data_IF_686572565636
#
_entry.id   IF_686572565636
#
_cell.length_a   1.000
_cell.length_b   1.000
_cell.length_c   1.000
_cell.angle_alpha   90.00
_cell.angle_beta   90.00
_cell.angle_gamma   90.00
#
_symmetry.space_group_name_H-M   'P 1'
#
loop_
_entity.id
_entity.type
_entity.pdbx_description
1 polymer ?
#
# COMPACT_ATOMS: atom_id res chain seq x y z
N UNK A 1 10.39 3.46 9.40
CA UNK A 1 10.81 5.06 9.75
C UNK A 1 9.25 5.55 9.94
N UNK A 2 8.95 6.24 11.10
CA UNK A 2 7.58 6.56 11.27
C UNK A 2 6.87 7.58 9.44
N UNK A 3 7.74 8.21 9.36
CA UNK A 3 7.95 8.96 8.11
C UNK A 3 7.33 8.53 6.91
N UNK A 4 7.24 7.63 6.63
CA UNK A 4 6.76 6.60 5.78
C UNK A 4 5.38 5.97 6.00
N UNK A 5 5.10 5.66 6.87
CA UNK A 5 4.13 4.51 7.68
C UNK A 5 2.43 4.89 7.19
N UNK A 6 2.92 6.42 6.84
CA UNK A 6 1.36 7.05 6.17
C UNK A 6 0.75 6.60 5.08
N UNK A 7 1.58 6.13 4.12
CA UNK A 7 1.50 5.74 2.57
C UNK A 7 0.72 4.47 2.65
N UNK A 8 1.08 3.55 4.12
CA UNK A 8 0.70 2.15 4.07
C UNK A 8 -0.73 1.90 5.32
N UNK A 9 -1.17 3.10 5.84
CA UNK A 9 -2.42 2.99 6.34
C UNK A 9 -3.31 3.02 5.45
N UNK A 10 -4.29 2.32 6.32
CA UNK A 10 -5.84 2.00 5.38
C UNK A 10 -6.53 3.30 4.90
N UNK A 11 -6.97 3.35 3.75
CA UNK A 11 -7.78 4.04 2.90
C UNK A 11 -6.81 5.74 2.70
N UNK A 12 -5.79 5.57 2.70
CA UNK A 12 -4.64 6.41 2.22
C UNK A 12 -4.38 6.76 0.67
N UNK A 13 -4.46 5.77 0.18
CA UNK A 13 -3.83 5.85 -1.61
C UNK A 13 -4.58 4.57 -1.97
N UNK A 14 -4.90 5.11 -3.50
CA UNK A 14 -5.24 3.84 -4.12
C UNK A 14 -4.63 3.13 -5.51
N UNK A 15 -4.12 4.39 -6.06
CA UNK A 15 -2.55 3.64 -6.84
C UNK A 15 -1.45 3.58 -6.67
N UNK A 16 -0.80 3.28 -6.70
CA UNK A 16 1.06 2.82 -6.77
C UNK A 16 1.43 4.43 -7.04
N UNK A 17 1.23 4.87 -8.38
CA UNK A 17 1.86 6.16 -8.15
C UNK A 17 1.35 7.61 -7.59
N UNK A 18 -0.09 7.55 -7.24
CA UNK A 18 -0.36 8.42 -6.35
C UNK A 18 0.31 8.10 -4.60
N UNK A 19 0.42 6.76 -4.10
CA UNK A 19 0.79 6.98 -2.90
C UNK A 19 2.53 7.16 -3.04
N UNK A 20 3.57 6.96 -3.67
CA UNK A 20 4.63 7.33 -4.21
C UNK A 20 4.61 8.81 -4.23
N UNK A 21 4.57 9.17 -5.25
CA UNK A 21 4.07 10.65 -5.57
C UNK A 21 4.00 11.35 -4.49
N UNK A 22 2.96 11.29 -3.70
CA UNK A 22 2.46 12.15 -2.53
C UNK A 22 3.53 11.77 -1.21
N UNK A 23 4.00 10.80 -1.26
CA UNK A 23 4.96 10.47 -0.21
C UNK A 23 6.13 10.71 -0.15
N UNK A 24 6.71 11.23 -1.87
CA UNK A 24 7.87 11.93 -2.10
C UNK A 24 7.94 13.67 -1.61
N UNK A 25 6.36 14.26 -2.37
CA UNK A 25 6.15 15.78 -1.81
C UNK A 25 5.98 15.49 -0.14
N UNK A 26 5.60 14.74 0.32
CA UNK A 26 5.61 15.45 1.57
C UNK A 26 7.19 14.76 2.61
N UNK A 27 7.33 13.87 1.88
CA UNK A 27 8.93 13.34 2.50
C UNK A 27 9.64 15.21 2.31
N UNK A 28 9.55 15.62 0.99
CA UNK A 28 10.45 17.12 0.76
C UNK A 28 10.29 17.72 1.44
N UNK A 29 8.65 18.16 1.84
CA UNK A 29 8.04 19.28 2.52
C UNK A 29 8.15 18.79 3.90
N UNK A 30 8.20 18.12 4.43
CA UNK A 30 8.02 18.05 6.37
C UNK A 30 9.09 17.25 6.85
N UNK A 31 10.34 16.52 6.39
CA UNK A 31 10.81 15.33 6.49
C UNK A 31 12.60 15.49 5.79
N UNK A 32 12.83 16.37 4.87
CA UNK A 32 13.90 16.19 4.23
C UNK A 32 15.18 16.37 5.40
N UNK A 33 15.06 17.46 5.95
CA UNK A 33 15.68 18.66 7.05
C UNK A 33 16.05 17.10 8.10
N UNK A 34 14.95 16.88 8.58
CA UNK A 34 14.68 15.86 9.51
C UNK A 34 15.14 14.30 9.07
N UNK A 35 15.36 14.11 8.13
CA UNK A 35 15.93 12.89 7.63
C UNK A 35 17.19 12.26 7.95
N UNK A 36 17.88 11.75 8.72
CA UNK A 36 18.99 11.36 9.06
C UNK A 36 19.58 9.91 9.03
N UNK A 37 19.85 9.41 7.22
CA UNK A 37 20.34 8.30 6.57
C UNK A 37 21.45 8.35 6.55
N UNK A 38 22.17 7.59 7.56
CA UNK A 38 23.88 7.54 7.20
C UNK A 38 24.05 7.10 6.53
N UNK A 39 25.00 7.61 5.59
CA UNK A 39 25.53 6.63 4.78
C UNK A 39 24.80 6.67 3.53
N UNK A 40 23.52 7.25 3.58
CA UNK A 40 22.25 6.73 2.18
C UNK A 40 21.82 8.59 2.21
N UNK A 41 21.10 8.14 1.13
CA UNK A 41 20.48 9.32 0.37
C UNK A 41 19.38 8.70 -0.46
N UNK A 42 18.03 9.43 -0.01
CA UNK A 42 16.92 9.35 -0.47
C UNK A 42 16.49 9.45 -1.76
N UNK A 43 16.52 8.55 -2.82
CA UNK A 43 15.90 8.59 -4.05
C UNK A 43 14.39 8.97 -4.48
N UNK A 44 13.48 8.21 -3.83
CA UNK A 44 12.44 8.68 -3.97
C UNK A 44 11.25 7.29 -3.58
N UNK A 45 10.35 6.64 -4.06
CA UNK A 45 9.51 6.04 -3.52
C UNK A 45 8.98 5.34 -4.69
N UNK A 46 8.55 4.09 -4.64
CA UNK A 46 8.06 2.93 -5.41
C UNK A 46 6.87 2.87 -4.94
N UNK A 47 5.36 2.78 -5.51
CA UNK A 47 4.19 2.58 -4.79
C UNK A 47 3.68 0.96 -5.54
N UNK A 48 3.16 -0.09 -4.56
CA UNK A 48 1.82 -0.85 -5.03
C UNK A 48 0.92 -0.25 -5.26
N UNK A 49 -0.58 -0.30 -6.19
CA UNK A 49 -1.49 -0.37 -6.18
C UNK A 49 -2.20 -0.86 -4.88
N UNK A 50 -3.17 -0.66 -4.39
CA UNK A 50 -3.99 -1.02 -3.07
C UNK A 50 -4.51 -2.63 -3.84
N UNK A 51 -4.38 -3.78 -2.83
CA UNK A 51 -4.87 -5.07 -2.72
C UNK A 51 -6.27 -5.18 -2.74
N UNK A 52 -6.76 -6.34 -2.98
CA UNK A 52 -7.96 -6.80 -2.67
C UNK A 52 -8.08 -7.67 -1.27
N UNK A 53 -9.23 -7.92 -0.67
CA UNK A 53 -9.29 -9.15 0.37
C UNK A 53 -10.34 -10.59 -0.34
N UNK A 54 -9.06 -11.52 -0.35
CA UNK A 54 -9.67 -12.77 -0.99
C UNK A 54 -10.08 -14.14 0.45
N UNK A 55 -10.93 -14.16 0.34
CA UNK A 55 -11.40 -15.69 0.54
C UNK A 55 -11.22 -16.67 0.19
N UNK A 56 -10.49 -17.98 0.82
CA UNK A 56 -10.29 -19.13 0.31
C UNK A 56 -11.82 -19.90 0.08
N UNK A 57 -13.08 -19.39 0.53
CA UNK A 57 -14.31 -19.98 -0.09
C UNK A 57 -15.62 -18.68 -0.35
N UNK A 58 -16.50 -19.55 -1.32
CA UNK A 58 -17.07 -19.01 -1.77
C UNK A 58 -17.81 -17.78 -0.81
N UNK A 59 -17.83 -17.71 0.63
CA UNK A 59 -18.40 -16.34 1.38
C UNK A 59 -17.39 -15.46 1.04
N UNK A 60 -17.73 -14.25 1.05
CA UNK A 60 -16.82 -13.15 0.62
C UNK A 60 -16.78 -12.56 2.04
N UNK A 61 -15.73 -11.90 2.02
CA UNK A 61 -15.51 -11.09 3.26
C UNK A 61 -15.66 -9.84 3.20
N UNK A 62 -17.34 -9.21 3.89
CA UNK A 62 -17.89 -8.32 3.36
C UNK A 62 -18.65 -7.76 5.06
N UNK A 63 -17.84 -8.49 6.09
CA UNK A 63 -18.51 -7.50 7.16
C UNK A 63 -17.22 -7.94 8.60
N UNK A 64 -16.89 -6.97 9.67
CA UNK A 64 -16.34 -7.54 10.41
C UNK A 64 -15.75 -8.58 10.92
N UNK A 65 -17.33 -8.74 11.52
CA UNK A 65 -17.73 -10.08 11.71
C UNK A 65 -17.07 -11.20 11.26
N UNK A 66 -17.22 -10.92 9.56
CA UNK A 66 -16.14 -12.15 9.18
C UNK A 66 -14.94 -12.51 9.40
N UNK A 67 -14.61 -11.24 9.74
CA UNK A 67 -12.68 -11.79 9.98
C UNK A 67 -12.44 -12.07 11.39
N UNK A 68 -13.43 -12.34 12.66
CA UNK A 68 -13.18 -12.69 13.71
C UNK A 68 -13.24 -14.18 14.21
N UNK A 69 -13.75 -15.06 12.84
CA UNK A 69 -13.48 -16.34 12.72
C UNK A 69 -12.51 -17.13 11.74
N UNK A 70 -11.80 -16.63 11.20
CA UNK A 70 -10.94 -17.12 9.86
C UNK A 70 -9.66 -16.21 10.38
N UNK A 71 -8.45 -17.95 9.85
CA UNK A 71 -7.34 -16.47 10.00
C UNK A 71 -6.74 -16.20 8.63
N UNK A 72 -6.27 -15.06 8.64
CA UNK A 72 -6.05 -14.31 7.84
C UNK A 72 -4.39 -13.73 7.60
N UNK A 73 -3.72 -14.41 6.30
CA UNK A 73 -2.83 -13.64 6.01
C UNK A 73 -2.87 -12.41 5.61
N UNK A 74 -1.50 -11.58 5.60
CA UNK A 74 -1.41 -10.14 5.93
C UNK A 74 -0.01 -9.54 5.92
N UNK A 75 0.36 -8.85 5.17
CA UNK A 75 1.45 -7.86 5.27
C UNK A 75 2.01 -7.58 6.72
N UNK A 76 2.91 -7.68 7.47
CA UNK A 76 3.86 -6.91 8.67
C UNK A 76 2.97 -5.49 8.81
N UNK A 77 3.32 -5.09 9.75
CA UNK A 77 3.49 -3.83 10.58
C UNK A 77 1.87 -2.78 10.15
N UNK A 78 1.75 -1.69 10.08
CA UNK A 78 0.26 -1.02 9.96
C UNK A 78 -0.93 -2.07 9.56
N UNK A 79 -0.76 -3.01 7.93
CA UNK A 79 -2.21 -3.49 7.77
C UNK A 79 -2.23 -4.97 8.61
N UNK A 80 -0.91 -5.43 8.95
CA UNK A 80 -1.34 -6.22 10.34
C UNK A 80 -2.09 -6.10 11.63
N UNK A 81 -1.78 -4.68 11.95
CA UNK A 81 -1.87 -3.80 13.26
C UNK A 81 -3.29 -3.70 13.09
N UNK A 82 -3.99 -3.09 11.48
CA UNK A 82 -5.55 -2.54 11.42
C UNK A 82 -6.01 -3.94 11.36
N UNK A 83 -6.01 -5.37 10.91
CA UNK A 83 -6.68 -6.18 10.64
C UNK A 83 -6.85 -7.30 12.37
N UNK A 84 -5.78 -6.68 13.29
CA UNK A 84 -5.76 -7.11 14.43
C UNK A 84 -6.68 -6.23 15.34
N UNK A 85 -7.47 -4.93 15.15
CA UNK A 85 -7.86 -3.93 15.86
C UNK A 85 -9.12 -4.34 15.01
N UNK A 86 -9.23 -4.96 13.68
CA UNK A 86 -10.57 -5.28 13.59
C UNK A 86 -11.19 -6.63 14.00
N UNK A 87 -10.06 -7.15 15.14
CA UNK A 87 -10.51 -8.77 15.69
C UNK A 87 -10.03 -9.80 14.58
N UNK A 88 -9.64 -9.77 13.89
CA UNK A 88 -8.95 -10.97 12.97
C UNK A 88 -7.73 -11.72 13.81
N UNK A 89 -7.98 -12.84 13.21
CA UNK A 89 -6.25 -13.73 14.02
C UNK A 89 -5.74 -13.70 12.52
N UNK A 90 -4.40 -12.80 13.09
CA UNK A 90 -3.59 -13.02 11.67
C UNK A 90 -2.75 -13.51 11.57
N UNK A 91 -1.76 -13.97 10.41
CA UNK A 91 -0.38 -14.61 10.36
C UNK A 91 0.18 -13.47 9.45
N UNK A 92 0.68 -13.22 9.63
CA UNK A 92 1.65 -12.14 8.82
C UNK A 92 3.07 -12.34 7.84
N UNK A 93 3.22 -12.32 7.31
CA UNK A 93 4.56 -12.87 6.47
C UNK A 93 4.85 -12.01 5.46
N UNK A 94 5.78 -12.04 5.05
CA UNK A 94 6.71 -11.42 3.41
C UNK A 94 5.92 -12.15 2.47
N UNK A 95 5.37 -11.12 1.32
CA UNK A 95 4.49 -11.83 0.24
C UNK A 95 5.29 -12.71 -0.41
N UNK A 96 6.83 -12.95 -0.77
CA UNK A 96 7.50 -14.22 -1.05
C UNK A 96 7.21 -15.02 -0.32
N UNK A 97 6.84 -15.66 0.37
CA UNK A 97 6.47 -16.60 1.56
C UNK A 97 4.91 -17.40 1.16
N UNK A 98 4.10 -16.55 0.91
CA UNK A 98 2.51 -16.98 0.76
C UNK A 98 2.40 -17.92 0.24
N UNK A 99 2.79 -18.33 -0.56
CA UNK A 99 2.87 -19.89 -1.06
C UNK A 99 2.24 -20.91 -0.41
N UNK A 100 3.16 -21.54 0.89
CA UNK A 100 3.27 -22.45 1.40
C UNK A 100 2.04 -22.76 2.57
N UNK A 101 2.01 -20.75 2.43
CA UNK A 101 1.00 -20.66 3.92
C UNK A 101 -0.59 -20.67 3.54
N UNK A 102 -0.97 -20.33 2.24
CA UNK A 102 -1.69 -20.36 1.17
C UNK A 102 -2.39 -21.69 0.73
N UNK A 103 -1.47 -22.50 0.11
CA UNK A 103 -1.30 -23.91 -0.26
C UNK A 103 -1.43 -24.52 0.66
N UNK A 104 -1.27 -24.40 1.84
CA UNK A 104 -0.84 -25.41 2.58
C UNK A 104 -2.63 -25.55 3.81
N UNK A 105 -3.42 -24.28 3.48
CA UNK A 105 -4.52 -24.00 4.43
C UNK A 105 -4.33 -23.35 5.56
N UNK A 106 -3.26 -23.34 5.61
CA UNK A 106 -2.50 -22.37 7.21
C UNK A 106 -3.36 -21.31 7.27
N UNK A 107 -4.32 -20.64 6.75
CA UNK A 107 -5.11 -18.95 6.38
C UNK A 107 -6.23 -19.19 5.91
N UNK A 108 -7.65 -19.35 5.94
CA UNK A 108 -8.60 -18.98 5.28
C UNK A 108 -8.61 -17.92 4.16
N UNK A 109 -7.75 -17.04 4.92
CA UNK A 109 -7.76 -15.56 3.70
C UNK A 109 -6.56 -15.26 3.64
N UNK A 110 -6.24 -13.99 2.57
CA UNK A 110 -5.49 -13.34 1.93
C UNK A 110 -5.74 -12.10 1.75
N UNK A 111 -4.80 -10.97 2.21
CA UNK A 111 -5.58 -9.39 1.92
C UNK A 111 -3.99 -8.32 1.82
N UNK A 112 -4.49 -7.60 0.58
CA UNK A 112 -3.49 -6.32 0.31
C UNK A 112 -2.83 -7.22 -0.67
N UNK A 113 -2.98 -7.91 -0.99
CA UNK A 113 -2.33 -8.50 -2.90
C UNK A 113 -3.29 -8.30 -4.03
N UNK A 114 -2.83 -7.57 -5.48
CA UNK A 114 -3.49 -7.16 -6.52
C UNK A 114 -3.35 -8.38 -6.93
N UNK A 115 -4.72 -8.70 -8.22
CA UNK A 115 -4.77 -9.81 -9.02
C UNK A 115 -3.50 -10.30 -9.51
N UNK A 116 -2.66 -9.00 -10.32
CA UNK A 116 -1.41 -9.75 -10.63
C UNK A 116 -0.56 -10.76 -9.82
N UNK A 117 -0.33 -10.06 -8.42
CA UNK A 117 0.29 -10.55 -7.43
C UNK A 117 -0.05 -11.90 -7.10
N UNK A 118 -1.14 -12.43 -7.55
CA UNK A 118 -2.01 -13.59 -7.00
C UNK A 118 -1.47 -14.58 -8.10
N UNK A 119 -1.34 -14.65 -9.58
CA UNK A 119 -0.40 -15.00 -10.29
C UNK A 119 0.82 -15.29 -10.21
N UNK A 120 1.47 -14.18 -10.07
CA UNK A 120 3.09 -14.18 -9.67
C UNK A 120 3.89 -15.30 -8.45
N UNK A 121 2.35 -14.90 -7.26
CA UNK A 121 2.85 -16.11 -6.32
C UNK A 121 2.07 -17.80 -6.27
N UNK A 122 1.59 -17.61 -7.43
CA UNK A 122 0.64 -18.57 -7.59
C UNK A 122 -0.56 -19.30 -7.16
N UNK A 123 -1.02 -18.26 -6.37
CA UNK A 123 -2.44 -18.63 -5.44
C UNK A 123 -4.08 -18.41 -6.12
N UNK A 124 -3.75 -17.83 -7.21
CA UNK A 124 -5.35 -17.24 -7.89
C UNK A 124 -6.13 -17.98 -7.86
N UNK A 125 -5.48 -19.34 -7.84
CA UNK A 125 -6.97 -20.56 -7.64
C UNK A 125 -7.43 -20.85 -6.43
N UNK A 126 -6.45 -20.45 -5.15
CA UNK A 126 -6.74 -20.43 -4.04
C UNK A 126 -7.97 -19.31 -3.77
N UNK A 127 -8.09 -18.14 -4.18
CA UNK A 127 -8.85 -16.79 -4.40
C UNK A 127 -10.34 -17.30 -4.64
N UNK A 128 -11.29 -17.64 -3.99
CA UNK A 128 -12.74 -18.20 -4.50
C UNK A 128 -13.85 -17.21 -4.70
N UNK A 129 -13.39 -15.84 -3.55
CA UNK A 129 -14.60 -14.42 -3.52
C UNK A 129 -13.11 -13.61 -3.26
N UNK A 130 -13.75 -12.39 -3.71
CA UNK A 130 -12.75 -11.12 -3.45
C UNK A 130 -13.60 -9.96 -3.00
N UNK A 131 -13.12 -9.14 -2.44
CA UNK A 131 -13.94 -8.07 -1.68
C UNK A 131 -12.70 -6.80 -1.89
N UNK A 132 -13.32 -5.77 -1.99
CA UNK A 132 -12.80 -4.15 -2.72
C UNK A 132 -13.21 -3.88 -1.31
N UNK A 133 -12.04 -3.04 -0.62
CA UNK A 133 -12.53 -1.76 -0.02
C UNK A 133 -12.45 -0.54 -0.68
N UNK A 134 -13.08 0.33 -0.41
CA UNK A 134 -13.95 1.64 -1.05
C UNK A 134 -12.57 2.58 -0.32
N UNK A 135 -11.96 3.69 -1.21
CA UNK A 135 -11.30 4.47 -0.96
C UNK A 135 -9.61 3.54 -0.86
N UNK A 136 -9.56 2.52 -0.94
CA UNK A 136 -8.44 1.44 -0.79
C UNK A 136 -8.15 1.28 0.14
N UNK A 137 -7.56 -0.35 0.70
CA UNK A 137 -7.29 -1.06 1.68
C UNK A 137 -5.60 -0.41 2.01
N UNK A 138 -4.51 -1.42 1.13
CA UNK A 138 -3.20 -0.99 1.69
C UNK A 138 -2.93 -1.31 0.40
N UNK A 139 -1.10 -0.88 -0.19
CA UNK A 139 -0.57 -1.00 -1.45
C UNK A 139 1.15 -0.63 -0.65
N UNK A 140 1.73 -1.60 -0.59
CA UNK A 140 3.20 -1.36 -0.04
C UNK A 140 3.78 -0.34 -0.63
N UNK A 141 4.78 0.33 0.18
CA UNK A 141 5.35 1.34 -0.37
C UNK A 141 6.99 0.89 -0.03
N UNK A 142 7.84 1.41 -1.02
CA UNK A 142 9.08 1.05 -1.07
C UNK A 142 9.90 2.89 -1.33
N UNK A 143 11.14 2.64 -0.05
CA UNK A 143 12.00 3.12 -0.27
C UNK A 143 13.26 3.31 -1.20
N UNK A 144 13.20 3.88 -1.95
CA UNK A 144 14.83 3.44 -2.34
C UNK A 144 16.01 4.69 -2.00
N UNK A 145 17.24 4.68 -2.34
CA UNK A 145 18.18 4.79 -1.27
C UNK A 145 19.29 4.56 -2.21
N UNK A 146 20.47 5.53 -2.47
CA UNK A 146 21.79 5.00 -2.55
C UNK A 146 22.41 5.41 -1.54
N UNK A 147 23.72 4.41 -1.83
CA UNK A 147 24.93 5.03 -0.80
C UNK A 147 25.98 5.96 -1.22
N UNK A 148 25.77 7.00 -0.43
CA UNK A 148 26.73 8.28 -0.65
C UNK A 148 28.01 7.87 -1.10
N UNK A 149 29.14 7.14 -0.47
CA UNK A 149 30.43 7.39 -0.97
C UNK A 149 30.08 6.53 -2.20
N UNK A 150 29.54 5.75 -2.86
CA UNK A 150 29.09 5.18 -4.01
C UNK A 150 28.84 6.17 -5.03
N UNK A 151 27.43 7.07 -5.02
CA UNK A 151 27.15 7.73 -5.66
C UNK A 151 28.47 9.38 -6.04
N UNK A 152 29.11 9.40 -5.24
CA UNK A 152 29.65 10.22 -5.67
C UNK A 152 31.05 10.04 -6.11
N UNK A 153 30.87 8.83 -6.24
CA UNK A 153 32.04 8.06 -7.73
C UNK A 153 31.25 8.38 -8.98
N UNK A 154 30.35 8.67 -9.15
CA UNK A 154 29.40 8.61 -10.56
C UNK A 154 29.76 10.32 -10.86
N UNK A 155 30.18 10.25 -12.67
CA UNK A 155 30.50 11.40 -13.28
C UNK A 155 29.11 12.34 -12.38
N UNK A 156 29.34 13.68 -12.55
CA UNK A 156 28.45 14.80 -12.42
C UNK A 156 27.28 14.82 -13.30
N UNK A 157 27.92 14.57 -14.75
CA UNK A 157 26.62 14.56 -15.54
C UNK A 157 26.03 13.30 -15.79
N UNK A 158 26.52 11.92 -15.48
CA UNK A 158 25.28 11.21 -15.00
C UNK A 158 24.71 11.17 -13.52
N UNK A 159 25.29 12.14 -12.66
CA UNK A 159 24.05 12.04 -11.81
C UNK A 159 23.31 12.92 -11.90
N UNK A 160 23.31 13.96 -12.49
CA UNK A 160 22.02 14.64 -13.27
C UNK A 160 21.36 14.32 -13.90
N UNK A 161 21.56 12.98 -14.84
CA UNK A 161 20.51 12.00 -15.20
C UNK A 161 19.63 11.24 -14.69
N UNK A 162 20.28 10.96 -13.54
CA UNK A 162 19.98 9.89 -12.78
C UNK A 162 18.71 10.61 -11.76
N UNK A 163 19.70 11.78 -11.27
CA UNK A 163 18.50 12.90 -10.51
C UNK A 163 17.31 13.23 -11.19
N UNK A 164 17.02 13.49 -12.40
CA UNK A 164 16.10 13.47 -13.68
C UNK A 164 15.52 12.40 -13.35
N UNK A 165 15.57 11.14 -13.24
CA UNK A 165 15.04 9.70 -13.08
C UNK A 165 14.36 9.50 -12.47
N UNK A 166 14.68 10.42 -10.92
CA UNK A 166 14.96 9.96 -9.59
C UNK A 166 13.75 11.04 -8.84
N UNK A 167 13.02 10.56 -7.55
CA UNK A 167 12.17 11.19 -6.70
C UNK A 167 10.32 10.97 -6.97
N UNK A 168 10.06 12.27 -7.89
CA UNK A 168 8.69 12.18 -8.58
C UNK A 168 8.81 11.32 -9.33
N UNK A 169 9.71 11.23 -10.70
CA UNK A 169 9.66 10.94 -11.92
C UNK A 169 9.84 9.25 -11.11
N UNK A 170 10.79 8.78 -10.09
CA UNK A 170 10.47 7.40 -9.53
C UNK A 170 9.19 6.97 -9.30
N UNK A 171 8.59 7.89 -8.57
CA UNK A 171 6.96 7.34 -8.03
C UNK A 171 6.09 7.38 -9.00
N UNK A 172 6.64 8.21 -10.20
CA UNK A 172 5.81 7.56 -11.73
C UNK A 172 5.76 6.60 -12.51
N UNK A 173 6.98 5.92 -12.47
CA UNK A 173 7.17 4.80 -12.62
C UNK A 173 6.36 3.59 -12.14
N UNK A 174 5.55 3.62 -11.04
CA UNK A 174 4.42 2.92 -10.39
C UNK A 174 3.27 2.66 -11.39
N UNK A 175 3.06 3.37 -12.67
CA UNK A 175 1.92 3.15 -13.51
C UNK A 175 1.99 1.96 -13.86
N UNK A 176 3.54 1.48 -13.79
CA UNK A 176 3.48 0.18 -15.19
C UNK A 176 2.55 -1.16 -14.04
N UNK A 177 2.95 -0.77 -12.82
CA UNK A 177 1.98 -2.07 -11.89
C UNK A 177 0.96 -1.50 -11.40
N UNK A 178 -0.24 -0.38 -11.53
CA UNK A 178 -1.29 0.50 -11.59
C UNK A 178 -1.74 -0.11 -12.78
N UNK A 179 -1.02 -0.28 -14.11
CA UNK A 179 -1.48 -0.86 -15.19
C UNK A 179 -1.41 -2.40 -15.03
N UNK A 180 -0.71 -2.76 -14.75
CA UNK A 180 -0.54 -4.52 -14.68
C UNK A 180 -2.06 -5.04 -14.01
N UNK A 181 -2.66 -4.15 -12.70
CA UNK A 181 -3.50 -4.41 -11.76
C UNK A 181 -4.52 -4.33 -12.94
N UNK A 182 -4.49 -3.13 -13.34
CA UNK A 182 -6.03 -2.88 -14.12
C UNK A 182 -6.32 -3.74 -15.07
N UNK A 183 -5.16 -4.57 -16.05
CA UNK A 183 -5.36 -5.42 -16.70
C UNK A 183 -6.02 -6.74 -16.43
N UNK A 184 -5.04 -7.18 -15.38
CA UNK A 184 -5.58 -8.56 -14.59
C UNK A 184 -6.76 -8.49 -13.71
N UNK A 185 -6.75 -7.12 -13.50
CA UNK A 185 -8.70 -7.14 -12.68
C UNK A 185 -9.43 -7.22 -13.71
N UNK A 186 -9.45 -6.70 -14.78
CA UNK A 186 -10.13 -7.06 -15.78
C UNK A 186 -10.71 -8.56 -16.17
N UNK A 187 -9.93 -9.65 -16.54
CA UNK A 187 -9.71 -10.66 -16.66
C UNK A 187 -10.53 -11.58 -15.46
N UNK A 188 -9.77 -11.20 -14.13
CA UNK A 188 -10.52 -11.61 -13.07
C UNK A 188 -11.81 -11.42 -12.96
N UNK A 189 -12.32 -10.45 -13.52
CA UNK A 189 -13.97 -9.97 -13.10
C UNK A 189 -14.82 -10.85 -13.94
N UNK A 190 -14.00 -11.65 -15.40
CA UNK A 190 -14.54 -12.44 -16.25
C UNK A 190 -15.34 -13.79 -15.50
N UNK A 191 -14.38 -13.88 -14.08
CA UNK A 191 -14.57 -15.28 -14.17
C UNK A 191 -14.85 -15.47 -12.28
N UNK A 192 -15.09 -14.40 -12.05
CA UNK A 192 -14.96 -13.86 -10.27
C UNK A 192 -15.94 -12.68 -10.27
N UNK A 193 -16.66 -12.69 -9.23
CA UNK A 193 -17.11 -11.55 -8.47
C UNK A 193 -16.67 -10.61 -7.51
N UNK A 194 -16.28 -9.38 -7.80
CA UNK A 194 -15.66 -8.78 -6.52
C UNK A 194 -16.80 -7.85 -6.46
N UNK A 195 -16.69 -8.35 -4.68
CA UNK A 195 -17.55 -7.59 -3.86
C UNK A 195 -17.38 -6.42 -3.17
N UNK A 196 -18.16 -5.10 -3.04
CA UNK A 196 -17.70 -3.79 -2.43
C UNK A 196 -17.93 -3.87 -0.34
N UNK A 197 -17.10 -3.83 -0.20
CA UNK A 197 -17.21 -3.87 1.11
C UNK A 197 -18.29 -2.90 1.77
N UNK A 198 -19.87 -2.86 2.67
CA UNK A 198 -20.65 -2.05 2.77
C UNK A 198 -20.25 -1.22 3.67
N UNK A 199 -20.58 0.27 3.47
CA UNK A 199 -20.10 1.99 4.48
C UNK A 199 -20.60 1.35 5.69
N UNK A 200 -21.59 0.73 5.87
CA UNK A 200 -22.02 -0.02 7.11
C UNK A 200 -20.93 -0.58 8.22
N UNK A 201 -20.29 -1.57 6.88
CA UNK A 201 -19.08 -2.30 7.65
C UNK A 201 -17.78 -0.94 8.03
N UNK A 202 -17.38 -0.35 6.60
CA UNK A 202 -16.39 0.18 6.85
C UNK A 202 -16.34 1.66 7.83
N UNK A 203 -17.58 2.39 8.78
CA UNK A 203 -17.71 2.72 9.57
C UNK A 203 -17.01 2.31 10.91
N UNK A 204 -17.57 0.91 11.30
CA UNK A 204 -16.90 0.26 12.29
C UNK A 204 -15.37 0.07 11.97
N UNK A 205 -15.11 -0.38 10.77
CA UNK A 205 -13.63 -0.55 10.47
C UNK A 205 -13.02 1.04 10.84
N UNK A 206 -13.13 1.83 9.81
CA UNK A 206 -12.47 3.25 10.66
C UNK A 206 -12.31 3.50 11.96
N UNK A 207 -13.64 3.94 12.78
CA UNK A 207 -13.85 3.18 14.20
C UNK A 207 -12.32 2.33 14.83
N UNK A 208 -12.29 1.29 14.53
CA UNK A 208 -10.94 -0.09 14.51
C UNK A 208 -9.37 0.80 14.54
N UNK A 209 -9.66 1.08 13.61
CA UNK A 209 -8.18 2.17 12.75
C UNK A 209 -7.69 3.15 13.42
N UNK A 210 -8.91 3.59 13.65
CA UNK A 210 -8.19 5.49 14.59
C UNK A 210 -7.28 5.91 15.27
N UNK A 211 -6.55 4.35 15.98
CA UNK A 211 -5.54 4.35 17.16
C UNK A 211 -4.63 4.33 16.24
N UNK A 212 -4.54 3.60 15.25
CA UNK A 212 -3.28 3.85 14.32
C UNK A 212 -3.14 5.36 13.71
N UNK A 213 -3.84 5.98 13.42
CA UNK A 213 -3.56 7.28 12.80
C UNK A 213 -3.36 8.32 14.19
N UNK A 214 -4.03 7.82 15.19
CA UNK A 214 -3.43 8.63 16.80
C UNK A 214 -1.92 8.66 16.99
N UNK A 215 -1.66 7.46 16.55
CA UNK A 215 -0.24 7.02 16.89
C UNK A 215 0.67 7.74 16.12
N UNK A 216 0.05 7.32 14.73
CA UNK A 216 1.27 7.86 14.05
C UNK A 216 1.49 9.85 14.51
N UNK A 217 0.54 10.56 14.24
CA UNK A 217 0.52 11.73 14.29
C UNK A 217 1.06 11.76 15.80
N UNK A 218 1.54 11.20 16.43
CA UNK A 218 1.71 11.13 17.93
C UNK A 218 3.51 10.98 17.99
N UNK A 219 3.97 10.41 16.56
CA UNK A 219 5.05 9.88 16.36
C UNK A 219 5.79 10.82 15.67
N UNK A 220 5.03 11.83 15.15
CA UNK A 220 5.37 12.96 14.05
C UNK A 220 5.69 13.91 14.48
N UNK A 221 4.60 14.00 15.63
CA UNK A 221 4.67 15.18 16.15
C UNK A 221 5.64 15.45 17.19
N UNK A 222 6.28 14.11 17.83
CA UNK A 222 7.53 13.98 18.54
C UNK A 222 8.70 14.26 17.71
N UNK A 223 8.48 14.03 16.09
CA UNK A 223 9.94 14.65 15.83
C UNK A 223 9.62 16.28 15.45
N UNK A 224 8.91 17.06 16.12
CA UNK A 224 8.72 18.29 15.68
C UNK A 224 8.52 18.66 14.02
N UNK A 225 7.30 17.79 13.35
CA UNK A 225 6.71 18.46 12.70
C UNK A 225 5.17 17.70 13.15
N UNK A 226 4.16 18.90 12.45
CA UNK A 226 3.05 18.70 12.67
C UNK A 226 2.43 17.84 11.85
N UNK A 227 2.14 16.61 12.78
CA UNK A 227 1.71 14.91 12.12
C UNK A 227 0.54 15.51 11.58
N UNK A 228 -0.73 16.38 12.32
CA UNK A 228 -1.75 16.32 11.15
C UNK A 228 -1.77 17.01 10.09
N UNK A 229 -1.31 18.04 10.17
CA UNK A 229 -0.57 18.79 9.23
C UNK A 229 0.48 18.02 7.75
N UNK A 230 0.89 17.28 7.68
CA UNK A 230 1.86 16.13 6.98
C UNK A 230 0.56 15.30 6.39
N UNK A 231 -0.69 14.55 7.12
CA UNK A 231 -1.33 13.55 7.03
C UNK A 231 -2.67 14.16 6.18
N UNK A 232 -2.52 15.30 6.47
CA UNK A 232 -3.60 15.89 5.49
C UNK A 232 -3.11 16.11 3.95
N UNK A 233 -1.83 16.78 4.03
CA UNK A 233 -1.22 17.03 2.91
C UNK A 233 -0.80 16.02 1.85
N UNK A 234 -0.56 14.76 2.79
CA UNK A 234 -0.32 13.45 2.02
C UNK A 234 -1.93 12.82 1.32
N UNK A 235 -2.66 13.18 2.01
CA UNK A 235 -3.92 13.08 1.64
C UNK A 235 -4.80 13.76 0.45
N UNK A 236 -4.48 14.64 0.13
CA UNK A 236 -4.35 16.18 -0.45
C UNK A 236 -3.73 15.59 -2.01
N UNK A 237 -2.23 15.33 -1.64
CA UNK A 237 -1.93 14.95 -2.93
C UNK A 237 -2.15 13.59 -3.29
N UNK A 238 -2.76 12.44 -2.81
CA UNK A 238 -2.77 11.11 -3.54
C UNK A 238 -4.17 11.61 -4.10
N UNK A 239 -4.95 12.07 -3.38
CA UNK A 239 -6.31 12.36 -4.05
C UNK A 239 -6.65 13.05 -5.69
N UNK A 240 -5.29 14.00 -5.61
CA UNK A 240 -5.12 14.41 -6.72
C UNK A 240 -4.36 13.61 -7.80
N UNK A 241 -3.83 13.35 -7.43
CA UNK A 241 -2.49 12.35 -8.10
C UNK A 241 -3.33 10.88 -8.76
N UNK A 242 -4.30 10.31 -7.74
CA UNK A 242 -5.09 9.09 -7.95
C UNK A 242 -6.14 9.35 -9.66
N UNK A 243 -6.82 10.93 -9.08
CA UNK A 243 -7.70 10.80 -10.02
C UNK A 243 -7.12 11.01 -11.47
N UNK A 244 -5.56 11.30 -11.35
CA UNK A 244 -4.94 11.90 -12.78
C UNK A 244 -4.82 10.31 -13.40
N UNK A 245 -4.12 9.65 -12.08
CA UNK A 245 -3.68 8.23 -12.92
C UNK A 245 -4.74 7.28 -13.27
N UNK A 246 -5.98 7.42 -12.91
CA UNK A 246 -7.22 6.96 -12.89
C UNK A 246 -8.00 7.23 -14.28
N UNK A 247 -8.03 8.06 -14.58
CA UNK A 247 -8.22 8.92 -15.74
C UNK A 247 -7.15 8.51 -17.01
N UNK A 248 -5.80 8.51 -16.79
CA UNK A 248 -5.19 8.16 -17.82
C UNK A 248 -5.26 6.42 -17.96
N UNK A 249 -5.57 5.50 -16.64
CA UNK A 249 -5.61 4.29 -16.64
C UNK A 249 -7.11 3.76 -17.47
N UNK A 250 -8.50 4.87 -17.50
CA UNK A 250 -9.54 4.29 -18.13
C UNK A 250 -9.36 4.72 -19.75
N UNK A 251 -8.25 5.30 -20.30
CA UNK A 251 -8.39 5.67 -21.73
C UNK A 251 -7.38 4.39 -22.57
N UNK A 252 -6.98 3.71 -21.72
CA UNK A 252 -6.22 2.57 -22.21
C UNK A 252 -6.81 1.11 -21.66
#
# INVERSE_FOLDING_TARGET
>A
VPSTQISIHPQMAVTGVGRAVALWRMYQKFFKDKANYKDLEMVGYFGAPDGLWYSMSDTPLVSVASLKTIKVWTLPSIPAQALKLSGANIVPGPAVRIYPIVSKGVVDAFVGLTPDDLLAFKIDKYAKSATEIPEGWFGATFSTFWNKKKWDTIPEQDQKIIWSLSGENLGRRSLSWDASKAKTLKSFLTTRKVHTMPEAEMAKFRKAWAPLFADWIKSINAMGVDGKAAMAFYKSQTTAVDAEVLKQLAKK
#
